data_IF_013472453186
#
_entry.id   IF_013472453186
#
_cell.length_a   1.000
_cell.length_b   1.000
_cell.length_c   1.000
_cell.angle_alpha   90.00
_cell.angle_beta   90.00
_cell.angle_gamma   90.00
#
_symmetry.space_group_name_H-M   'P 1'
#
loop_
_entity.id
_entity.type
_entity.pdbx_description
1 polymer ?
#
# COMPACT_ATOMS: atom_id res chain seq x y z
N UNK A 1 -22.49 -3.66 -27.51
CA UNK A 1 -22.68 -4.54 -26.38
C UNK A 1 -21.74 -5.05 -25.89
N UNK A 2 -21.79 -5.04 -24.60
CA UNK A 2 -21.28 -4.83 -23.49
C UNK A 2 -21.35 -6.73 -23.11
N UNK A 3 -20.89 -8.13 -23.58
CA UNK A 3 -21.31 -9.02 -23.10
C UNK A 3 -21.67 -9.33 -21.16
N UNK A 4 -22.49 -9.07 -20.93
CA UNK A 4 -22.61 -8.91 -19.13
C UNK A 4 -22.51 -10.91 -18.82
N UNK A 5 -21.06 -10.93 -18.36
CA UNK A 5 -20.79 -12.55 -18.26
C UNK A 5 -21.48 -12.95 -17.19
N UNK A 6 -22.40 -14.05 -16.82
CA UNK A 6 -23.32 -14.89 -15.53
C UNK A 6 -22.14 -15.00 -14.50
N UNK A 7 -22.70 -14.92 -13.07
CA UNK A 7 -21.87 -14.99 -12.26
C UNK A 7 -21.98 -16.54 -12.15
N UNK A 8 -20.52 -16.63 -10.90
CA UNK A 8 -20.81 -17.99 -10.74
C UNK A 8 -21.94 -18.73 -10.00
N UNK A 9 -21.75 -20.38 -9.94
CA UNK A 9 -23.04 -20.64 -9.47
C UNK A 9 -22.75 -21.03 -7.81
N UNK A 10 -21.91 -20.78 -7.67
CA UNK A 10 -21.70 -21.29 -6.37
C UNK A 10 -20.40 -20.79 -5.15
N UNK A 11 -19.61 -20.83 -4.16
CA UNK A 11 -18.75 -20.55 -3.82
C UNK A 11 -17.51 -21.32 -4.36
N UNK A 12 -17.66 -22.89 -4.68
CA UNK A 12 -16.67 -23.89 -5.27
C UNK A 12 -16.35 -23.60 -6.18
N UNK A 13 -17.65 -22.53 -7.21
CA UNK A 13 -17.05 -22.42 -8.40
C UNK A 13 -15.75 -21.10 -8.73
N UNK A 14 -16.13 -19.94 -7.91
CA UNK A 14 -15.65 -19.19 -7.14
C UNK A 14 -13.58 -19.32 -7.15
N UNK A 15 -13.94 -19.95 -5.95
CA UNK A 15 -12.51 -20.73 -5.70
C UNK A 15 -11.80 -21.15 -6.57
N UNK A 16 -12.02 -22.08 -7.43
CA UNK A 16 -11.92 -22.75 -8.12
C UNK A 16 -11.27 -21.75 -9.34
N UNK A 17 -11.91 -20.46 -9.75
CA UNK A 17 -11.69 -19.75 -10.93
C UNK A 17 -11.04 -18.53 -10.29
N UNK A 18 -10.53 -18.58 -9.19
CA UNK A 18 -9.44 -18.11 -8.26
C UNK A 18 -8.13 -18.75 -8.22
N UNK A 19 -8.32 -19.71 -8.83
CA UNK A 19 -7.00 -20.43 -7.78
C UNK A 19 -6.53 -21.17 -9.40
N UNK A 20 -7.86 -21.42 -10.12
CA UNK A 20 -7.03 -21.29 -11.57
C UNK A 20 -6.10 -19.93 -11.88
N UNK A 21 -6.57 -18.88 -11.74
CA UNK A 21 -6.15 -17.35 -12.34
C UNK A 21 -5.13 -17.34 -11.60
N UNK A 22 -4.42 -17.74 -10.56
CA UNK A 22 -3.34 -17.70 -10.03
C UNK A 22 -3.08 -18.23 -9.79
N UNK A 23 -2.94 -19.85 -10.81
CA UNK A 23 -2.09 -20.61 -11.28
C UNK A 23 -1.13 -20.01 -12.18
N UNK A 24 -2.27 -19.74 -13.52
CA UNK A 24 -1.66 -18.81 -14.72
C UNK A 24 -1.05 -17.92 -14.31
N UNK A 25 -1.03 -17.05 -13.23
CA UNK A 25 -0.42 -15.75 -12.81
C UNK A 25 1.04 -16.01 -12.48
N UNK A 26 0.99 -16.74 -11.51
CA UNK A 26 2.57 -17.39 -10.96
C UNK A 26 3.33 -17.85 -12.44
N UNK A 27 4.07 -16.98 -12.75
CA UNK A 27 5.48 -17.58 -13.66
C UNK A 27 6.68 -17.31 -13.00
N UNK A 28 7.03 -18.64 -12.45
CA UNK A 28 8.16 -18.83 -12.13
C UNK A 28 8.75 -18.29 -10.69
N UNK A 29 7.64 -18.54 -9.78
CA UNK A 29 8.00 -18.62 -7.97
C UNK A 29 7.57 -17.72 -7.35
N UNK A 30 7.26 -16.30 -7.38
CA UNK A 30 6.87 -15.29 -7.11
C UNK A 30 6.00 -14.37 -7.44
N UNK A 31 4.82 -14.18 -7.00
CA UNK A 31 4.36 -14.44 -5.81
C UNK A 31 3.88 -15.97 -6.05
N UNK A 32 3.91 -16.63 -5.26
CA UNK A 32 3.45 -18.34 -5.09
C UNK A 32 1.89 -17.90 -5.12
N UNK A 33 1.21 -18.87 -6.00
CA UNK A 33 -0.28 -19.25 -6.17
C UNK A 33 -0.89 -19.09 -4.83
N UNK A 34 -0.71 -19.82 -3.39
CA UNK A 34 -1.29 -19.26 -2.54
C UNK A 34 -1.03 -17.60 -1.62
N UNK A 35 -0.20 -17.26 -2.28
CA UNK A 35 0.10 -15.73 -1.93
C UNK A 35 -1.51 -14.49 -3.08
N UNK A 36 -1.15 -15.29 -4.29
CA UNK A 36 -2.31 -15.01 -5.21
C UNK A 36 -3.69 -15.19 -4.95
N UNK A 37 -3.49 -16.10 -4.76
CA UNK A 37 -5.16 -16.47 -3.72
C UNK A 37 -5.38 -15.26 -2.24
N UNK A 38 -4.70 -15.14 -1.95
CA UNK A 38 -4.95 -14.08 -0.40
C UNK A 38 -5.29 -13.19 -1.10
N UNK A 39 -4.36 -12.25 -2.17
CA UNK A 39 -4.42 -10.88 -3.03
C UNK A 39 -6.06 -10.84 -3.48
N UNK A 40 -6.35 -11.70 -3.84
CA UNK A 40 -7.83 -12.08 -4.44
C UNK A 40 -8.85 -11.86 -3.94
N UNK A 41 -8.53 -12.41 -2.19
CA UNK A 41 -9.31 -12.24 -1.16
C UNK A 41 -9.23 -10.67 -0.69
N UNK A 42 -8.60 -10.31 -0.76
CA UNK A 42 -7.94 -8.77 -0.31
C UNK A 42 -8.74 -7.89 -1.14
N UNK A 43 -8.85 -8.37 -2.72
CA UNK A 43 -8.97 -7.31 -3.51
C UNK A 43 -11.00 -7.31 -3.46
N UNK A 44 -11.50 -8.94 -2.88
CA UNK A 44 -12.94 -8.86 -2.51
C UNK A 44 -13.42 -8.09 -1.87
N UNK A 45 -12.70 -8.00 -0.55
CA UNK A 45 -13.00 -7.14 0.89
C UNK A 45 -12.86 -5.65 -0.31
N UNK A 46 -11.43 -5.34 -0.77
CA UNK A 46 -11.60 -3.52 -1.11
C UNK A 46 -12.34 -3.29 -2.08
N UNK A 47 -13.13 -4.50 -3.01
CA UNK A 47 -14.09 -4.28 -3.96
C UNK A 47 -15.39 -3.69 -3.47
N UNK A 48 -15.63 -4.40 -2.17
CA UNK A 48 -16.61 -3.63 -1.33
C UNK A 48 -16.50 -2.00 -0.65
N UNK A 49 -15.63 -1.96 -0.19
CA UNK A 49 -14.93 -0.77 0.80
C UNK A 49 -15.19 0.36 -0.73
N UNK A 50 -14.85 0.19 -1.88
CA UNK A 50 -14.64 1.21 -2.86
C UNK A 50 -15.81 0.70 -3.60
N UNK A 51 -16.58 0.18 -3.49
CA UNK A 51 -17.92 0.24 -4.49
C UNK A 51 -19.14 0.81 -4.20
N UNK A 52 -19.00 2.15 -2.55
CA UNK A 52 -19.76 2.94 -2.59
C UNK A 52 -18.24 3.77 -2.81
N UNK A 53 -19.60 5.09 -3.97
CA UNK A 53 -18.70 6.43 -4.48
C UNK A 53 -18.87 7.14 -3.14
N UNK A 54 -19.05 7.07 -2.38
CA UNK A 54 -18.82 8.49 -0.96
C UNK A 54 -17.97 7.57 0.04
N UNK A 55 -17.02 6.08 -0.03
CA UNK A 55 -15.99 6.16 0.47
C UNK A 55 -14.91 6.81 1.04
N UNK A 56 -14.78 6.86 2.67
CA UNK A 56 -13.99 8.18 2.88
C UNK A 56 -12.49 7.33 2.71
N UNK A 57 -12.18 6.32 2.82
CA UNK A 57 -11.32 5.60 2.64
C UNK A 57 -10.37 5.20 1.98
N UNK A 58 -8.87 5.07 2.35
CA UNK A 58 -7.96 5.35 1.34
C UNK A 58 -7.34 4.33 1.24
N UNK A 59 -6.53 3.65 0.70
CA UNK A 59 -6.00 1.86 0.49
C UNK A 59 -4.17 2.64 0.54
N UNK A 60 -3.32 2.24 2.04
CA UNK A 60 -2.15 2.81 1.89
C UNK A 60 -1.42 1.36 1.74
N UNK A 61 0.23 1.18 2.57
CA UNK A 61 0.83 0.62 2.91
C UNK A 61 1.48 -0.49 1.45
N UNK A 62 1.78 -1.80 2.22
CA UNK A 62 2.25 -2.74 1.10
C UNK A 62 1.13 -2.88 0.19
N UNK A 63 -0.25 -3.22 0.34
CA UNK A 63 -1.42 -3.31 -0.49
C UNK A 63 -1.41 -2.38 -1.48
N UNK A 64 -1.73 -1.15 -1.06
CA UNK A 64 -1.64 -0.06 -1.93
C UNK A 64 -0.22 -0.26 -2.90
N UNK A 65 1.09 -0.16 -2.53
CA UNK A 65 1.67 -0.63 -3.68
C UNK A 65 1.44 -1.85 -4.45
N UNK A 66 0.95 -3.35 -4.14
CA UNK A 66 0.52 -4.17 -5.06
C UNK A 66 -0.19 -3.49 -6.04
N UNK A 67 -1.25 -2.81 -5.82
CA UNK A 67 -2.08 -1.82 -6.56
C UNK A 67 -1.52 -1.25 -7.78
N UNK A 68 -0.51 -0.47 -7.31
CA UNK A 68 0.48 0.23 -7.88
C UNK A 68 1.34 -0.64 -9.12
N UNK A 69 1.78 -1.40 -8.49
CA UNK A 69 2.99 -2.16 -8.86
C UNK A 69 2.70 -3.77 -8.64
N UNK A 70 2.13 -4.06 -9.97
CA UNK A 70 2.16 -6.04 -9.54
C UNK A 70 3.11 -6.82 -8.74
N UNK A 71 4.02 -6.58 -9.28
CA UNK A 71 5.63 -7.72 -8.78
C UNK A 71 5.84 -6.78 -7.47
N UNK A 72 5.69 -5.56 -7.23
CA UNK A 72 6.12 -4.92 -5.62
C UNK A 72 6.48 -6.15 -4.05
N UNK A 73 6.82 -5.90 -3.62
CA UNK A 73 6.87 -6.70 -2.40
C UNK A 73 5.91 -7.32 -2.27
N UNK A 74 5.64 -8.43 -1.25
CA UNK A 74 4.58 -9.33 -0.91
C UNK A 74 4.19 -8.59 0.45
N UNK A 75 2.66 -8.37 0.61
CA UNK A 75 2.51 -8.01 2.34
C UNK A 75 1.26 -8.92 2.47
N UNK A 76 1.12 -9.17 3.97
CA UNK A 76 0.13 -9.55 4.53
C UNK A 76 -1.02 -8.99 4.61
N UNK A 77 -0.89 -7.79 5.08
CA UNK A 77 -1.64 -6.52 5.72
C UNK A 77 -2.54 -5.94 4.77
N UNK A 78 -3.40 -5.50 4.98
CA UNK A 78 -4.61 -4.47 3.97
C UNK A 78 -3.87 -3.40 5.05
N UNK A 79 -3.71 -1.83 4.88
CA UNK A 79 -3.87 -0.80 5.49
C UNK A 79 -4.70 0.24 5.13
N UNK A 80 -5.50 0.93 5.57
CA UNK A 80 -6.20 1.46 5.55
C UNK A 80 -6.27 2.59 5.82
N UNK A 81 -6.60 3.98 5.31
CA UNK A 81 -6.78 5.40 6.16
C UNK A 81 -8.08 5.78 5.83
N UNK A 82 -8.38 6.66 7.14
CA UNK A 82 -10.20 6.63 6.82
C UNK A 82 -9.89 8.36 6.73
N UNK A 83 -10.65 9.36 6.01
CA UNK A 83 -10.19 11.19 6.25
C UNK A 83 -11.30 11.25 7.67
N UNK A 84 -12.20 10.35 8.07
CA UNK A 84 -12.82 10.57 9.32
C UNK A 84 -12.16 10.94 10.62
N UNK A 85 -11.98 11.66 11.17
CA UNK A 85 -11.20 12.11 12.56
C UNK A 85 -11.90 11.25 13.36
N UNK A 86 -12.74 10.49 13.52
CA UNK A 86 -13.24 9.77 14.61
C UNK A 86 -13.17 8.03 14.24
N UNK A 87 -12.59 7.47 14.99
CA UNK A 87 -11.67 5.89 14.85
C UNK A 87 -12.75 4.85 14.80
N UNK A 88 -14.32 5.35 15.83
CA UNK A 88 -15.20 4.53 16.17
C UNK A 88 -15.95 4.40 14.58
N UNK A 89 -16.23 5.89 14.51
CA UNK A 89 -17.17 6.29 13.02
C UNK A 89 -16.22 5.65 12.07
N UNK A 90 -15.02 5.49 11.57
CA UNK A 90 -14.46 4.92 10.79
C UNK A 90 -14.58 3.20 10.60
N UNK A 91 -14.54 2.87 12.20
CA UNK A 91 -14.80 1.26 12.12
C UNK A 91 -15.97 0.88 11.97
N UNK A 92 -16.94 1.66 12.17
CA UNK A 92 -18.75 1.63 11.84
C UNK A 92 -18.99 1.64 10.53
N UNK A 93 -17.93 2.22 9.88
CA UNK A 93 -18.54 2.23 8.97
C UNK A 93 -18.07 1.67 7.46
N UNK A 94 -16.58 1.04 8.32
CA UNK A 94 -15.63 -0.15 7.45
C UNK A 94 -16.65 -1.49 7.17
N UNK A 95 -16.93 -1.30 8.84
CA UNK A 95 -17.82 -2.89 8.87
C UNK A 95 -18.83 -3.19 7.95
N UNK A 96 -19.74 -1.81 7.73
CA UNK A 96 -21.04 -1.64 7.04
C UNK A 96 -20.68 -1.68 5.71
N UNK A 97 -19.25 -1.21 4.95
CA UNK A 97 -18.61 -1.27 3.85
C UNK A 97 -19.07 -3.05 2.98
N UNK A 98 -18.32 -3.81 4.45
CA UNK A 98 -17.61 -5.18 4.57
C UNK A 98 -19.01 -5.62 4.24
N UNK A 99 -19.92 -5.64 4.64
CA UNK A 99 -21.32 -6.22 4.52
C UNK A 99 -22.11 -6.11 3.06
N UNK A 100 -21.34 -5.25 2.13
CA UNK A 100 -22.13 -5.18 0.35
C UNK A 100 -22.27 -6.46 0.19
N UNK A 101 -23.10 -6.76 -0.66
CA UNK A 101 -23.26 -7.75 -1.72
C UNK A 101 -22.77 -7.92 -2.98
N UNK A 102 -21.50 -8.18 -3.19
CA UNK A 102 -21.04 -8.20 -5.33
C UNK A 102 -21.80 -9.17 -6.04
N UNK A 103 -22.54 -10.57 -5.20
CA UNK A 103 -22.79 -11.39 -5.90
C UNK A 103 -21.41 -12.39 -6.30
N UNK A 104 -20.49 -12.22 -5.50
CA UNK A 104 -19.07 -13.30 -5.72
C UNK A 104 -19.48 -14.53 -4.69
N UNK A 105 -20.30 -14.74 -4.07
CA UNK A 105 -20.06 -15.21 -3.30
C UNK A 105 -19.20 -15.38 -1.66
N UNK A 106 -18.92 -14.36 -1.49
CA UNK A 106 -17.58 -14.37 -0.60
C UNK A 106 -18.81 -13.02 0.55
N UNK A 107 -18.72 -13.65 1.97
CA UNK A 107 -18.75 -12.74 3.03
C UNK A 107 -17.82 -12.57 3.99
N UNK A 108 -17.57 -11.40 4.39
CA UNK A 108 -16.77 -10.72 5.48
C UNK A 108 -17.47 -10.78 6.73
N UNK A 109 -17.33 -11.53 7.90
CA UNK A 109 -17.74 -10.94 9.20
C UNK A 109 -16.65 -10.39 9.69
N UNK A 110 -17.48 -9.36 10.18
CA UNK A 110 -16.45 -8.90 11.57
C UNK A 110 -16.19 -9.82 12.93
N UNK A 111 -15.22 -10.03 13.23
CA UNK A 111 -14.91 -11.15 13.78
C UNK A 111 -14.59 -10.41 15.45
N UNK A 112 -13.55 -9.25 15.62
CA UNK A 112 -12.96 -8.74 16.71
C UNK A 112 -12.23 -7.37 16.14
N UNK A 113 -12.01 -6.86 17.07
CA UNK A 113 -10.88 -5.17 16.94
C UNK A 113 -9.74 -5.50 17.95
N UNK A 114 -8.61 -5.18 17.77
CA UNK A 114 -7.74 -5.04 18.04
C UNK A 114 -6.83 -3.15 18.83
N UNK A 115 -7.01 -2.61 19.30
CA UNK A 115 -6.45 -1.06 19.40
C UNK A 115 -5.01 -1.01 19.55
N UNK A 116 -4.43 -0.56 18.37
CA UNK A 116 -2.70 -0.30 18.30
C UNK A 116 -2.78 0.76 19.15
N UNK A 117 -1.56 0.51 20.05
CA UNK A 117 -1.58 2.07 20.68
C UNK A 117 0.02 2.30 20.36
N UNK A 118 0.35 3.25 19.67
CA UNK A 118 1.57 3.52 19.07
C UNK A 118 2.57 2.78 18.36
N UNK A 119 2.58 2.78 17.23
CA UNK A 119 3.56 1.81 16.29
C UNK A 119 4.41 3.00 15.76
N UNK A 120 5.55 2.06 14.67
CA UNK A 120 6.54 2.54 13.97
C UNK A 120 5.82 3.50 12.80
N UNK A 121 4.63 2.52 12.49
CA UNK A 121 4.18 2.77 11.36
C UNK A 121 2.59 4.23 11.50
N UNK A 122 2.34 4.83 12.68
CA UNK A 122 1.32 5.22 12.96
C UNK A 122 1.71 6.31 14.16
N UNK A 123 2.71 7.20 14.17
CA UNK A 123 3.13 7.26 15.44
C UNK A 123 2.06 8.96 16.17
N UNK A 124 0.98 9.09 15.40
CA UNK A 124 0.67 10.16 15.36
C UNK A 124 -1.25 9.87 15.56
N UNK A 125 -1.56 9.20 14.94
CA UNK A 125 -3.18 8.10 14.78
C UNK A 125 -3.30 7.24 15.71
N UNK A 126 -5.03 6.82 15.91
CA UNK A 126 -4.94 6.15 16.86
C UNK A 126 -5.37 4.95 15.90
N UNK A 127 -3.77 3.89 15.93
CA UNK A 127 -4.21 2.74 14.41
C UNK A 127 -5.14 1.79 15.55
N UNK A 128 -6.04 1.24 14.45
CA UNK A 128 -6.88 0.41 15.30
C UNK A 128 -7.34 -1.29 14.55
N UNK A 129 -6.31 -2.36 14.80
CA UNK A 129 -6.58 -3.59 13.72
C UNK A 129 -7.72 -4.44 13.83
N UNK A 130 -8.71 -4.75 12.83
CA UNK A 130 -9.67 -4.98 12.59
C UNK A 130 -9.61 -6.61 11.70
N UNK A 131 -10.20 -7.34 12.46
CA UNK A 131 -10.37 -9.02 11.90
C UNK A 131 -11.65 -9.24 11.10
N UNK A 132 -11.57 -10.04 10.02
CA UNK A 132 -13.06 -10.46 9.49
C UNK A 132 -12.64 -11.96 9.26
N UNK A 133 -13.67 -12.83 9.50
CA UNK A 133 -13.73 -14.00 9.24
C UNK A 133 -14.21 -14.10 7.60
N UNK A 134 -13.54 -14.90 6.51
CA UNK A 134 -13.66 -14.97 5.24
C UNK A 134 -14.50 -16.12 4.90
N UNK A 135 -15.43 -16.04 4.71
CA UNK A 135 -16.73 -16.90 4.03
C UNK A 135 -16.55 -17.06 2.45
N UNK A 136 -16.69 -17.84 1.69
CA UNK A 136 -17.17 -18.37 0.65
C UNK A 136 -18.43 -19.53 0.31
N UNK A 137 -19.08 -19.04 0.27
CA UNK A 137 -20.47 -19.70 0.25
C UNK A 137 -20.76 -20.20 1.65
N UNK A 138 -20.88 -21.30 1.89
CA UNK A 138 -21.16 -21.63 3.37
C UNK A 138 -19.71 -21.89 4.26
N UNK A 139 -18.54 -21.84 3.69
CA UNK A 139 -17.41 -22.04 4.23
C UNK A 139 -16.56 -21.51 5.07
N UNK A 140 -15.87 -21.33 5.87
CA UNK A 140 -15.15 -20.32 6.22
C UNK A 140 -13.79 -20.81 5.84
N UNK A 141 -13.15 -19.66 5.45
CA UNK A 141 -11.67 -19.47 4.49
C UNK A 141 -11.01 -18.64 4.92
N UNK A 142 -10.51 -19.03 6.19
CA UNK A 142 -9.48 -18.44 7.48
C UNK A 142 -10.03 -16.71 7.75
N UNK A 143 -8.75 -15.58 7.90
CA UNK A 143 -9.44 -14.56 8.64
C UNK A 143 -8.20 -13.29 7.25
N UNK A 144 -8.84 -12.18 7.76
CA UNK A 144 -8.55 -10.61 6.64
C UNK A 144 -7.94 -9.99 8.22
N UNK A 145 -7.06 -9.35 7.82
CA UNK A 145 -6.73 -8.23 8.93
C UNK A 145 -6.38 -7.35 8.37
N UNK A 146 -7.08 -5.92 8.94
CA UNK A 146 -6.84 -4.94 8.14
C UNK A 146 -6.78 -3.89 9.30
N UNK A 147 -5.15 -2.88 8.68
CA UNK A 147 -5.11 -1.88 9.68
C UNK A 147 -5.32 -0.53 9.42
N UNK A 148 -6.48 0.12 10.32
CA UNK A 148 -7.25 1.06 10.15
C UNK A 148 -6.88 2.35 10.78
N UNK A 149 -6.14 3.26 10.38
CA UNK A 149 -5.58 4.81 10.35
C UNK A 149 -6.83 5.65 10.69
N UNK A 150 -7.54 5.89 11.26
CA UNK A 150 -8.45 7.09 11.79
C UNK A 150 -7.69 8.98 11.32
N UNK A 151 -8.64 9.85 11.31
CA UNK A 151 -8.17 11.32 11.10
C UNK A 151 -6.92 11.92 9.76
N UNK A 152 -6.90 11.02 8.88
CA UNK A 152 -5.99 11.07 7.82
C UNK A 152 -5.90 11.90 7.12
N UNK A 153 -5.84 13.47 7.07
CA UNK A 153 -5.59 14.37 5.75
C UNK A 153 -4.54 14.04 5.05
N UNK A 154 -5.14 13.27 3.70
CA UNK A 154 -3.43 13.55 2.69
C UNK A 154 -3.10 15.10 2.24
N UNK A 155 -2.12 15.11 2.19
CA UNK A 155 -1.33 16.74 1.43
C UNK A 155 -1.74 16.63 -0.12
N UNK A 156 -1.52 15.23 -0.83
CA UNK A 156 -1.80 15.11 -2.24
C UNK A 156 -3.34 14.69 -2.49
N UNK A 157 -3.37 14.61 -3.83
CA UNK A 157 -4.18 14.56 -4.95
C UNK A 157 -4.84 13.00 -4.24
N UNK A 158 -5.72 12.28 -3.91
CA UNK A 158 -6.14 11.19 -3.91
C UNK A 158 -6.18 10.81 -5.31
N UNK A 159 -6.08 9.55 -5.80
CA UNK A 159 -6.01 8.66 -7.00
C UNK A 159 -6.98 7.58 -6.95
N UNK A 160 -7.69 7.59 -7.84
CA UNK A 160 -8.68 6.31 -8.38
C UNK A 160 -8.04 5.41 -9.70
N UNK A 161 -7.59 4.49 -9.11
CA UNK A 161 -6.55 3.49 -10.35
C UNK A 161 -7.34 1.56 -10.16
N UNK A 162 -7.26 1.28 -11.09
CA UNK A 162 -7.27 -0.71 -11.34
C UNK A 162 -5.97 -1.29 -10.64
N UNK A 163 -6.08 -2.29 -9.93
CA UNK A 163 -5.26 -2.03 -9.26
C UNK A 163 -4.46 -3.14 -9.97
N UNK A 164 -2.96 -3.10 -9.87
CA UNK A 164 -1.66 -3.56 -11.38
C UNK A 164 -2.23 -5.24 -11.03
N UNK A 165 -1.97 -5.39 -9.56
CA UNK A 165 -2.34 -6.84 -9.22
C UNK A 165 -3.11 -7.84 -9.05
N UNK A 166 -4.60 -7.45 -9.63
CA UNK A 166 -5.60 -8.51 -9.74
C UNK A 166 -5.76 -8.98 -10.80
N UNK A 167 -5.97 -10.00 -10.05
CA UNK A 167 -6.53 -11.38 -11.14
C UNK A 167 -7.25 -11.38 -12.02
N UNK A 168 -7.01 -11.52 -13.21
CA UNK A 168 -8.51 -11.21 -14.36
C UNK A 168 -9.44 -12.59 -13.84
N UNK A 169 -10.68 -12.11 -13.70
CA UNK A 169 -11.96 -12.77 -13.02
C UNK A 169 -13.03 -11.99 -13.54
N UNK A 170 -13.01 -11.88 -14.93
CA UNK A 170 -14.45 -10.84 -15.62
C UNK A 170 -16.09 -11.45 -15.31
N UNK A 171 -15.91 -12.41 -14.54
CA UNK A 171 -17.47 -13.01 -13.97
C UNK A 171 -17.64 -12.29 -12.52
N UNK A 172 -16.58 -11.50 -11.80
CA UNK A 172 -16.73 -10.94 -10.66
C UNK A 172 -16.71 -9.38 -10.97
N UNK A 173 -17.42 -8.51 -10.13
CA UNK A 173 -17.87 -7.46 -10.09
C UNK A 173 -16.78 -6.90 -9.30
N UNK A 174 -16.15 -6.05 -9.89
CA UNK A 174 -14.69 -5.04 -9.50
C UNK A 174 -14.60 -3.91 -9.52
N UNK A 175 -13.98 -3.09 -8.39
CA UNK A 175 -14.19 -1.54 -8.61
C UNK A 175 -12.64 -1.23 -8.48
N UNK A 176 -12.39 0.19 -8.72
CA UNK A 176 -10.88 0.77 -8.27
C UNK A 176 -10.56 0.90 -6.91
N UNK A 177 -9.44 1.15 -6.78
CA UNK A 177 -8.87 1.39 -5.30
C UNK A 177 -8.90 3.02 -5.27
N UNK A 178 -9.50 3.57 -4.11
CA UNK A 178 -8.81 4.94 -3.74
C UNK A 178 -7.58 4.57 -3.42
N UNK A 179 -6.44 5.20 -3.92
CA UNK A 179 -5.32 5.07 -2.99
C UNK A 179 -4.69 6.23 -2.69
N UNK A 180 -4.10 6.31 -1.30
CA UNK A 180 -3.22 7.18 -0.50
C UNK A 180 -2.05 7.69 -1.92
N UNK A 181 -2.10 9.10 -1.66
CA UNK A 181 -1.32 10.11 -3.00
C UNK A 181 0.10 9.72 -2.73
N UNK A 182 0.73 9.47 -3.64
CA UNK A 182 2.39 8.97 -3.93
C UNK A 182 3.33 9.66 -3.45
N UNK A 183 3.05 11.27 -3.13
CA UNK A 183 3.96 12.06 -2.37
C UNK A 183 3.71 11.52 -0.76
N UNK A 184 2.65 11.49 -0.28
CA UNK A 184 2.50 11.49 1.17
C UNK A 184 2.86 9.76 1.93
N UNK A 185 2.92 8.97 0.60
CA UNK A 185 3.17 7.89 0.89
C UNK A 185 5.30 7.82 0.96
N UNK A 186 5.64 8.49 -0.43
CA UNK A 186 7.14 8.59 -0.23
C UNK A 186 7.45 9.25 1.26
N UNK A 187 6.97 10.49 1.64
CA UNK A 187 6.57 11.51 3.11
C UNK A 187 6.80 10.25 3.85
N UNK A 188 5.71 9.87 4.19
CA UNK A 188 5.21 8.24 5.40
C UNK A 188 6.61 8.07 5.61
N UNK A 189 7.35 6.79 4.50
CA UNK A 189 8.37 6.33 4.34
C UNK A 189 9.97 6.87 4.89
N UNK A 190 10.00 8.11 4.25
CA UNK A 190 11.20 8.88 3.88
C UNK A 190 11.97 9.38 5.38
N UNK A 191 10.34 9.81 6.09
CA UNK A 191 10.03 10.29 7.50
C UNK A 191 10.45 9.57 8.54
N UNK A 192 9.61 8.52 8.52
CA UNK A 192 10.08 6.67 9.05
C UNK A 192 11.53 6.32 9.51
N UNK A 193 11.99 6.24 8.34
CA UNK A 193 13.27 6.35 8.07
C UNK A 193 14.31 6.78 8.65
N UNK A 194 13.60 8.42 9.00
CA UNK A 194 14.75 9.28 9.32
C UNK A 194 14.21 9.33 10.96
N UNK A 195 13.15 8.64 11.18
CA UNK A 195 12.86 8.92 13.06
C UNK A 195 13.43 7.71 13.94
N UNK A 196 14.11 8.16 14.75
CA UNK A 196 14.40 7.32 15.80
C UNK A 196 13.87 6.50 16.64
N UNK A 197 13.20 5.30 17.04
CA UNK A 197 12.07 4.84 17.98
C UNK A 197 12.62 4.67 19.63
N UNK A 198 11.45 5.03 20.56
CA UNK A 198 11.73 4.76 21.86
C UNK A 198 12.69 5.99 22.50
N UNK A 199 12.88 5.38 23.94
CA UNK A 199 13.53 6.73 24.81
C UNK A 199 15.01 6.20 24.45
N UNK A 200 15.92 4.58 23.95
CA UNK A 200 16.81 4.76 23.78
C UNK A 200 17.34 5.34 22.36
N UNK A 201 16.46 5.67 21.60
CA UNK A 201 17.05 6.21 20.13
C UNK A 201 17.49 5.35 19.10
N UNK A 202 16.42 4.15 19.19
CA UNK A 202 16.99 2.76 18.70
C UNK A 202 16.79 3.37 16.94
N UNK A 203 17.10 2.34 16.33
CA UNK A 203 17.71 2.59 14.68
C UNK A 203 16.60 1.83 14.22
N UNK A 204 16.22 2.47 13.03
CA UNK A 204 14.69 2.10 12.75
C UNK A 204 15.07 0.54 11.92
N UNK A 205 14.07 -0.11 12.02
CA UNK A 205 13.37 -1.70 11.27
C UNK A 205 12.87 -1.50 9.92
N UNK A 206 13.39 -0.48 9.40
CA UNK A 206 12.77 0.21 8.15
C UNK A 206 13.56 -0.11 6.92
N UNK A 207 14.52 -1.33 6.62
CA UNK A 207 14.93 -1.74 5.16
C UNK A 207 13.61 -1.81 3.90
N UNK A 208 13.02 -2.64 4.82
CA UNK A 208 11.40 -2.20 3.76
C UNK A 208 11.09 -1.11 2.84
N UNK A 209 11.19 -0.17 3.66
CA UNK A 209 10.91 1.50 3.36
C UNK A 209 11.73 1.64 2.31
N UNK A 210 13.23 1.45 2.49
CA UNK A 210 13.49 1.81 1.24
C UNK A 210 13.44 1.16 -0.22
N UNK A 211 13.18 -0.42 0.28
CA UNK A 211 12.31 -1.27 -1.25
C UNK A 211 11.14 -0.40 -1.67
N UNK A 212 10.49 0.02 -0.99
CA UNK A 212 9.34 0.88 -0.87
C UNK A 212 9.70 2.01 -2.02
N UNK A 213 10.68 2.63 -1.38
CA UNK A 213 11.11 4.21 -2.02
C UNK A 213 11.66 3.66 -3.28
N UNK A 214 12.62 2.94 -3.78
CA UNK A 214 13.29 2.57 -5.14
C UNK A 214 11.95 1.72 -5.82
N UNK A 215 10.81 0.75 -5.41
CA UNK A 215 9.87 0.75 -6.07
C UNK A 215 9.41 1.87 -7.06
N UNK A 216 8.82 2.82 -5.86
CA UNK A 216 7.91 4.00 -6.15
C UNK A 216 9.22 4.82 -7.07
N UNK A 217 10.62 4.79 -6.72
CA UNK A 217 10.85 5.82 -7.81
C UNK A 217 11.20 5.15 -9.58
N UNK A 218 11.36 3.59 -9.45
CA UNK A 218 11.38 3.47 -10.80
C UNK A 218 9.86 3.08 -11.67
N UNK A 219 8.71 3.48 -10.95
CA UNK A 219 7.55 3.45 -11.81
C UNK A 219 6.67 4.59 -11.74
N UNK A 220 6.70 5.39 -10.66
CA UNK A 220 5.46 6.37 -10.71
C UNK A 220 6.39 7.95 -10.81
N UNK A 221 5.34 8.81 -11.42
CA UNK A 221 5.72 9.88 -11.71
C UNK A 221 5.35 10.76 -10.39
N UNK A 222 6.17 11.61 -10.09
CA UNK A 222 6.14 12.08 -9.00
C UNK A 222 6.30 13.62 -8.95
N UNK A 223 5.23 14.75 -8.88
CA UNK A 223 5.00 16.05 -8.87
C UNK A 223 6.00 16.25 -7.68
N UNK A 224 7.05 17.39 -7.87
CA UNK A 224 7.97 18.38 -7.14
C UNK A 224 7.32 18.88 -5.83
N UNK A 225 6.46 19.64 -6.72
CA UNK A 225 5.72 20.57 -5.18
C UNK A 225 5.01 19.89 -4.13
N UNK A 226 4.25 18.90 -4.62
CA UNK A 226 3.19 17.76 -4.19
C UNK A 226 4.70 17.03 -2.81
N UNK A 227 5.58 16.50 -3.50
CA UNK A 227 6.47 15.52 -2.51
C UNK A 227 7.35 16.56 -1.09
N UNK A 228 7.48 18.18 -1.91
CA UNK A 228 7.84 18.77 -0.79
C UNK A 228 6.61 18.92 0.46
N UNK A 229 5.16 19.39 -0.38
CA UNK A 229 4.66 19.55 1.05
C UNK A 229 4.43 18.34 1.50
N UNK A 230 4.05 17.03 1.00
CA UNK A 230 3.97 16.00 1.50
C UNK A 230 5.76 15.76 2.89
N UNK A 231 6.23 15.97 2.39
CA UNK A 231 7.79 16.06 3.15
C UNK A 231 7.36 16.73 4.28
N UNK A 232 7.23 17.72 4.17
CA UNK A 232 7.35 18.91 5.09
C UNK A 232 6.83 18.83 6.52
N UNK A 233 5.10 18.72 5.84
CA UNK A 233 4.03 18.13 6.56
C UNK A 233 4.01 17.09 7.68
N UNK A 234 4.39 15.88 6.78
CA UNK A 234 5.02 14.34 7.83
C UNK A 234 6.28 14.73 8.93
N UNK A 235 7.09 15.72 8.51
CA UNK A 235 8.59 16.29 9.20
C UNK A 235 8.02 16.64 10.80
N UNK A 236 7.19 18.23 10.54
CA UNK A 236 6.37 18.71 11.45
C UNK A 236 5.11 17.58 12.42
N UNK A 237 4.77 16.66 11.66
CA UNK A 237 3.97 15.59 12.55
C UNK A 237 4.48 14.76 12.93
N UNK A 238 5.55 14.38 12.91
CA UNK A 238 6.77 13.64 13.51
C UNK A 238 7.89 14.53 14.16
N UNK A 239 7.97 15.55 14.19
CA UNK A 239 8.72 16.51 14.99
C UNK A 239 10.33 16.41 14.52
N UNK A 240 10.54 16.23 13.36
CA UNK A 240 11.94 16.35 13.09
C UNK A 240 12.37 17.29 12.40
N UNK A 241 13.48 17.62 12.86
CA UNK A 241 14.78 18.28 12.21
C UNK A 241 14.49 18.14 10.88
N UNK A 242 14.32 19.49 9.99
CA UNK A 242 14.16 18.86 8.34
C UNK A 242 16.05 18.69 7.67
N UNK A 243 15.78 17.66 7.04
CA UNK A 243 17.70 16.90 6.90
C UNK A 243 17.60 17.85 5.27
N UNK A 244 18.61 18.40 4.74
CA UNK A 244 19.29 18.42 3.68
C UNK A 244 19.54 17.13 2.65
N UNK A 245 19.45 16.17 3.12
CA UNK A 245 19.84 14.62 2.45
C UNK A 245 18.84 13.68 3.25
N UNK A 246 18.71 12.57 2.44
CA UNK A 246 18.39 11.47 3.04
C UNK A 246 19.63 10.35 3.65
N UNK A 247 18.90 9.69 4.46
CA UNK A 247 20.44 9.02 5.19
C UNK A 247 19.45 7.50 5.65
N UNK A 248 20.51 6.68 5.97
CA UNK A 248 20.14 5.77 6.47
C UNK A 248 20.91 5.14 7.25
N UNK A 249 20.27 4.16 8.77
CA UNK A 249 21.48 3.48 9.25
C UNK A 249 22.50 3.04 8.76
N UNK A 250 23.74 3.01 9.04
CA UNK A 250 25.18 2.52 8.34
C UNK A 250 24.56 0.50 8.73
N UNK A 251 23.83 -0.17 9.66
CA UNK A 251 23.64 -1.32 10.10
C UNK A 251 22.69 -2.19 9.19
N UNK A 252 22.36 -1.17 8.16
CA UNK A 252 21.09 -1.68 7.05
C UNK A 252 22.06 -2.22 5.97
N UNK A 253 21.06 -3.12 5.47
CA UNK A 253 22.03 -4.25 4.28
C UNK A 253 20.91 -5.50 4.26
N UNK A 254 21.49 -6.40 5.53
CA UNK A 254 20.97 -8.05 4.86
C UNK A 254 19.37 -8.07 5.27
N UNK A 255 18.49 -7.06 5.74
CA UNK A 255 17.13 -7.71 5.14
C UNK A 255 16.29 -6.80 4.22
N UNK A 256 17.09 -5.80 3.23
CA UNK A 256 17.01 -4.99 2.17
C UNK A 256 17.16 -5.77 0.97
N UNK A 257 18.60 -6.65 0.73
CA UNK A 257 18.91 -7.47 0.05
C UNK A 257 17.92 -9.16 0.17
N UNK A 258 17.83 -9.02 1.22
CA UNK A 258 16.71 -10.54 1.40
C UNK A 258 15.39 -10.31 0.85
N UNK A 259 14.84 -8.80 0.81
CA UNK A 259 13.31 -8.24 0.02
C UNK A 259 13.45 -8.38 -1.46
N UNK A 260 14.47 -7.24 -1.75
CA UNK A 260 15.09 -7.06 -2.99
C UNK A 260 15.26 -7.95 -3.85
N UNK A 261 16.05 -9.48 -3.79
CA UNK A 261 16.31 -10.27 -4.21
C UNK A 261 15.28 -11.00 -4.75
N UNK A 262 13.65 -10.85 -3.95
CA UNK A 262 12.44 -11.61 -4.86
C UNK A 262 11.60 -10.72 -5.45
N UNK A 263 11.87 -9.49 -6.07
CA UNK A 263 11.67 -8.41 -6.76
C UNK A 263 12.29 -8.45 -8.66
N UNK A 264 11.70 -8.74 -9.23
CA UNK A 264 12.72 -8.88 -10.45
C UNK A 264 13.01 -7.60 -10.82
N UNK A 265 12.46 -6.61 -10.95
CA UNK A 265 12.78 -4.98 -11.62
C UNK A 265 14.06 -4.15 -10.76
N UNK A 266 14.41 -5.40 -9.35
CA UNK A 266 15.01 -4.35 -8.46
C UNK A 266 16.30 -5.07 -9.18
N UNK A 267 16.87 -5.99 -9.93
CA UNK A 267 17.80 -6.41 -10.91
C UNK A 267 19.42 -5.49 -10.30
N UNK A 268 19.16 -4.31 -10.74
CA UNK A 268 20.24 -3.26 -10.83
C UNK A 268 19.99 -2.61 -8.94
N UNK A 269 19.31 -2.65 -8.28
CA UNK A 269 19.51 -2.17 -6.87
C UNK A 269 19.09 -3.27 -5.89
N UNK A 270 19.90 -3.97 -6.55
CA UNK A 270 20.11 -5.77 -5.03
C UNK A 270 20.83 -5.28 -4.02
N UNK A 271 21.33 -4.31 -3.45
CA UNK A 271 22.61 -3.55 -2.67
C UNK A 271 21.89 -2.37 -2.27
N UNK A 272 22.05 -2.37 -0.61
CA UNK A 272 21.48 -1.25 -0.16
C UNK A 272 22.06 0.05 -0.49
N UNK A 273 23.54 0.06 -1.26
CA UNK A 273 24.23 1.70 -1.76
C UNK A 273 23.16 1.75 -2.47
N UNK A 274 23.43 1.09 -4.11
CA UNK A 274 22.55 1.09 -4.86
C UNK A 274 21.28 1.83 -5.05
N UNK A 275 20.49 1.10 -3.70
CA UNK A 275 19.43 1.26 -3.63
C UNK A 275 19.05 2.69 -2.79
N UNK A 276 19.87 3.12 -1.67
CA UNK A 276 20.49 4.45 -1.26
C UNK A 276 20.43 5.84 -2.54
N UNK A 277 21.26 5.33 -3.41
CA UNK A 277 21.99 5.98 -4.66
C UNK A 277 20.52 6.48 -5.27
N UNK A 278 19.84 5.45 -5.79
CA UNK A 278 18.32 5.99 -6.33
C UNK A 278 17.66 6.63 -5.41
N UNK A 279 17.08 6.65 -4.24
CA UNK A 279 16.33 6.58 -2.79
C UNK A 279 16.91 8.28 -2.93
N UNK A 280 18.56 8.78 -2.86
CA UNK A 280 18.91 10.27 -2.81
C UNK A 280 18.62 10.97 -4.04
N UNK A 281 18.55 10.18 -5.44
CA UNK A 281 18.36 11.11 -6.16
C UNK A 281 17.16 11.80 -6.45
N UNK A 282 16.11 11.05 -5.76
CA UNK A 282 14.59 11.21 -5.84
C UNK A 282 14.34 12.43 -5.09
N UNK A 283 15.24 11.88 -3.31
CA UNK A 283 14.38 12.77 -2.13
C UNK A 283 15.45 13.64 -2.15
N UNK A 284 16.92 14.16 -2.09
CA UNK A 284 17.79 15.05 -1.96
C UNK A 284 17.55 15.81 -2.69
N UNK A 285 17.15 16.22 -4.24
CA UNK A 285 16.85 17.59 -4.59
C UNK A 285 15.52 18.40 -3.71
N UNK A 286 14.28 17.23 -2.98
CA UNK A 286 13.19 17.84 -2.31
C UNK A 286 13.81 18.62 -1.20
N UNK A 287 14.25 17.29 -0.80
CA UNK A 287 14.82 17.67 0.77
C UNK A 287 15.86 19.23 0.97
N UNK A 288 16.74 19.40 0.14
CA UNK A 288 17.83 20.24 -0.34
C UNK A 288 17.11 21.99 -0.84
N UNK A 289 15.53 21.64 -1.57
CA UNK A 289 14.81 23.10 -1.83
C UNK A 289 15.89 22.96 -3.24
N UNK A 290 16.54 22.04 -4.09
CA UNK A 290 17.33 22.53 -5.31
C UNK A 290 16.36 22.21 -6.38
N UNK A 291 15.02 21.50 -6.09
CA UNK A 291 14.15 21.16 -6.81
C UNK A 291 12.60 21.77 -6.24
N UNK A 292 12.03 22.79 -6.54
CA UNK A 292 10.68 23.12 -6.18
C UNK A 292 9.69 23.02 -6.90
N UNK A 293 10.01 22.52 -8.17
CA UNK A 293 9.17 22.24 -9.45
C UNK A 293 9.40 21.46 -10.65
N UNK A 294 8.83 20.39 -11.15
CA UNK A 294 8.75 19.17 -12.14
C UNK A 294 8.26 18.36 -11.76
N UNK A 295 8.45 17.28 -12.50
CA UNK A 295 8.15 15.81 -12.63
C UNK A 295 9.12 14.77 -12.82
N UNK A 296 9.28 13.63 -11.20
CA UNK A 296 10.00 12.70 -11.09
C UNK A 296 10.04 12.03 -12.75
N UNK A 297 10.82 11.43 -13.41
CA UNK A 297 10.24 10.68 -14.72
C UNK A 297 11.08 9.38 -14.28
N UNK A 298 10.33 8.68 -13.75
CA UNK A 298 10.96 7.20 -13.84
C UNK A 298 11.60 6.86 -14.79
N UNK A 299 11.62 6.93 -16.61
CA UNK A 299 11.93 6.13 -16.85
C UNK A 299 13.57 6.43 -17.37
N UNK A 300 13.87 7.62 -16.89
CA UNK A 300 15.12 8.32 -17.36
C UNK A 300 15.69 8.84 -15.52
N UNK A 301 15.26 8.24 -14.74
CA UNK A 301 15.71 8.32 -12.84
C UNK A 301 16.05 9.80 -12.47
N UNK A 302 15.18 10.86 -12.92
CA UNK A 302 15.55 12.04 -12.78
C UNK A 302 14.50 13.12 -12.59
N UNK A 303 14.78 14.29 -12.15
CA UNK A 303 14.00 15.32 -12.15
C UNK A 303 14.36 15.85 -13.31
N UNK A 304 12.43 16.59 -14.19
CA UNK A 304 12.60 17.03 -15.11
C UNK A 304 11.80 18.62 -14.94
N UNK A 305 12.06 19.77 -15.55
CA UNK A 305 11.60 20.65 -15.83
C UNK A 305 9.64 20.13 -16.44
N UNK A 306 8.84 20.79 -15.62
CA UNK A 306 7.89 20.51 -15.95
C UNK A 306 7.56 21.31 -17.54
N UNK A 307 6.98 20.93 -18.62
CA UNK A 307 7.00 21.03 -19.87
C UNK A 307 5.69 22.27 -20.17
#
# INVERSE_FOLDING_TARGET
>A
MIQVLPGYSDGNAVRSAIKSAARMAAQDLNPSVGTLVQQATYDRFLCRVFSDPNSTFLLKGGTGMLARVAHARSTRDVDLASIDTETEAAVADLITLSRIDLGDHFRFAFAGRRTQIGGENQPYTAGTNLTFDVYIGVTKHGNLSIDLAAGHTPTGRVERRAPANRLPLPRLRSHDYLLYPIADQIADKACATLTSYGVAGKAPSREKDLVDLVTIALHEQIDAHALHQALATEMILRRLDPPVEFRIPASWGPAYARLARQIMFLMNYRTVEDALSLAKSLLDPILSGTVEHGVWDPSILRWTRRS
#
